data_IF_014229502434
#
_entry.id   IF_014229502434
#
_cell.length_a   1.000
_cell.length_b   1.000
_cell.length_c   1.000
_cell.angle_alpha   90.00
_cell.angle_beta   90.00
_cell.angle_gamma   90.00
#
_symmetry.space_group_name_H-M   'P 1'
#
loop_
_entity.id
_entity.type
_entity.pdbx_description
1 polymer ?
#
# COMPACT_ATOMS: atom_id res chain seq x y z
N UNK A 1 -4.88 -22.47 48.04
CA UNK A 1 -2.97 -23.00 47.37
C UNK A 1 -3.16 -22.88 45.70
N UNK A 2 -4.64 -23.65 45.59
CA UNK A 2 -4.38 -23.27 43.91
C UNK A 2 -5.53 -21.85 43.18
N UNK A 3 -6.08 -21.22 43.74
CA UNK A 3 -6.30 -20.13 43.01
C UNK A 3 -5.16 -19.01 43.31
N UNK A 4 -4.26 -19.29 44.05
CA UNK A 4 -3.18 -17.92 44.37
C UNK A 4 -1.85 -17.92 42.90
N UNK A 5 -2.14 -19.69 42.34
CA UNK A 5 -1.16 -20.12 41.66
C UNK A 5 -2.04 -19.92 40.28
N UNK A 6 -3.40 -20.05 40.18
CA UNK A 6 -3.67 -19.39 38.87
C UNK A 6 -4.08 -17.84 38.86
N UNK A 7 -3.79 -16.71 40.35
CA UNK A 7 -4.02 -15.43 40.21
C UNK A 7 -2.39 -15.00 39.35
N UNK A 8 -1.48 -15.84 40.10
CA UNK A 8 0.12 -15.55 39.48
C UNK A 8 0.13 -15.37 37.83
N UNK A 9 -0.26 -16.94 37.48
CA UNK A 9 -0.07 -17.10 36.42
C UNK A 9 -0.71 -16.00 35.09
N UNK A 10 -2.34 -15.52 35.56
CA UNK A 10 -2.56 -14.23 34.77
C UNK A 10 -1.84 -13.36 35.11
N UNK A 11 -1.54 -12.75 35.80
CA UNK A 11 -0.60 -11.81 36.57
C UNK A 11 0.60 -11.26 35.49
N UNK A 12 1.41 -12.90 35.32
CA UNK A 12 2.59 -13.25 34.00
C UNK A 12 1.63 -13.02 32.89
N UNK A 13 0.90 -13.68 32.15
CA UNK A 13 -0.05 -13.37 30.99
C UNK A 13 0.09 -12.08 30.55
N UNK A 14 -1.11 -11.55 31.69
CA UNK A 14 -1.20 -9.50 31.15
C UNK A 14 0.12 -8.84 31.23
N UNK A 15 0.91 -9.05 31.99
CA UNK A 15 2.23 -8.43 32.18
C UNK A 15 2.76 -8.58 31.03
N UNK A 16 3.26 -9.66 30.14
CA UNK A 16 3.42 -9.84 28.89
C UNK A 16 2.46 -9.25 27.44
N UNK A 17 1.61 -9.36 28.13
CA UNK A 17 0.61 -8.92 27.39
C UNK A 17 0.87 -7.35 27.09
N UNK A 18 0.69 -6.29 28.34
CA UNK A 18 0.98 -5.25 28.31
C UNK A 18 2.58 -4.68 27.36
N UNK A 19 3.34 -5.77 27.40
CA UNK A 19 4.99 -5.37 27.80
C UNK A 19 5.67 -5.86 25.90
N UNK A 20 4.43 -6.45 25.60
CA UNK A 20 4.14 -6.92 23.81
C UNK A 20 3.81 -5.82 23.33
N UNK A 21 2.51 -5.31 23.77
CA UNK A 21 1.92 -3.97 23.68
C UNK A 21 2.52 -2.85 22.87
N UNK A 22 3.13 -2.61 24.60
CA UNK A 22 4.29 -1.12 24.38
C UNK A 22 5.42 -1.32 23.36
N UNK A 23 6.18 -2.50 23.60
CA UNK A 23 6.86 -2.96 21.97
C UNK A 23 6.30 -2.76 20.72
N UNK A 24 5.12 -2.94 20.35
CA UNK A 24 4.51 -2.95 19.11
C UNK A 24 4.42 -0.70 18.98
N UNK A 25 3.84 -0.61 20.05
CA UNK A 25 3.42 0.88 19.92
C UNK A 25 4.71 1.67 19.99
N UNK A 26 5.51 0.89 20.52
CA UNK A 26 7.45 1.86 20.07
C UNK A 26 7.41 1.64 18.77
N UNK A 27 7.51 0.98 18.17
CA UNK A 27 7.79 0.22 16.80
C UNK A 27 6.65 1.56 15.82
N UNK A 28 5.65 1.34 15.94
CA UNK A 28 4.50 1.91 15.36
C UNK A 28 4.75 3.58 15.42
N UNK A 29 4.90 3.74 17.03
CA UNK A 29 5.54 5.34 17.00
C UNK A 29 6.82 5.56 15.84
N UNK A 30 7.60 4.93 15.99
CA UNK A 30 9.27 5.21 15.35
C UNK A 30 8.84 5.18 13.68
N UNK A 31 7.85 3.85 13.02
CA UNK A 31 7.75 4.75 12.00
C UNK A 31 6.75 5.20 11.71
N UNK A 32 6.28 6.00 12.49
CA UNK A 32 5.08 7.32 11.72
C UNK A 32 6.02 8.75 11.86
N UNK A 33 7.25 8.59 12.65
CA UNK A 33 8.01 9.32 12.79
C UNK A 33 9.32 9.40 11.26
N UNK A 34 9.59 8.72 10.69
CA UNK A 34 9.81 8.35 9.96
C UNK A 34 8.83 8.85 9.00
N UNK A 35 7.70 8.28 8.61
CA UNK A 35 6.77 8.68 7.36
C UNK A 35 6.80 10.37 7.63
N UNK A 36 6.58 11.18 8.70
CA UNK A 36 6.44 12.53 9.07
C UNK A 36 7.64 13.26 8.55
N UNK A 37 8.93 12.67 8.70
CA UNK A 37 10.64 12.85 8.22
C UNK A 37 9.95 13.31 6.70
N UNK A 38 9.37 12.04 6.04
CA UNK A 38 9.45 11.85 5.17
C UNK A 38 8.49 12.93 4.10
N UNK A 39 7.27 13.08 4.87
CA UNK A 39 6.20 13.74 4.53
C UNK A 39 6.67 15.16 4.21
N UNK A 40 7.32 15.84 5.27
CA UNK A 40 8.42 17.30 5.24
C UNK A 40 9.10 16.99 4.00
N UNK A 41 9.60 16.25 3.89
CA UNK A 41 11.37 16.32 2.28
C UNK A 41 9.44 16.65 1.11
N UNK A 42 10.45 17.26 0.51
CA UNK A 42 10.15 17.87 -1.00
C UNK A 42 9.52 16.75 -1.88
N UNK A 43 10.05 15.62 -1.83
CA UNK A 43 9.93 14.25 -2.92
C UNK A 43 9.07 13.67 -2.46
N UNK A 44 8.98 13.58 -0.73
CA UNK A 44 7.54 12.98 0.25
C UNK A 44 6.85 13.56 0.08
N UNK A 45 6.19 15.01 -0.09
CA UNK A 45 5.35 15.93 -0.45
C UNK A 45 4.43 15.31 -1.78
N UNK A 46 5.75 15.01 -2.62
CA UNK A 46 5.46 14.94 -3.75
C UNK A 46 4.99 13.44 -4.70
N UNK A 47 5.78 12.62 -3.56
CA UNK A 47 5.25 10.82 -3.85
C UNK A 47 4.25 10.56 -3.16
N UNK A 48 3.44 11.58 -1.69
CA UNK A 48 2.50 11.53 -1.32
C UNK A 48 1.37 12.14 -2.23
N UNK A 49 1.33 13.31 -2.74
CA UNK A 49 0.51 13.47 -3.57
C UNK A 49 0.10 12.91 -5.18
N UNK A 50 1.35 12.10 -5.50
CA UNK A 50 1.00 11.00 -6.66
C UNK A 50 0.11 9.91 -6.47
N UNK A 51 0.38 9.63 -4.77
CA UNK A 51 -0.21 8.59 -4.84
C UNK A 51 -1.41 8.65 -4.07
N UNK A 52 -1.88 10.06 -3.77
CA UNK A 52 -3.40 10.39 -3.42
C UNK A 52 -4.23 10.42 -4.85
N UNK A 53 -3.61 10.80 -5.64
CA UNK A 53 -4.04 11.92 -7.04
C UNK A 53 -3.75 11.11 -8.15
N UNK A 54 -2.97 10.17 -8.42
CA UNK A 54 -2.39 9.45 -9.25
C UNK A 54 -1.79 10.46 -10.06
N UNK A 55 -1.29 11.39 -9.71
CA UNK A 55 -0.23 12.57 -10.94
C UNK A 55 0.73 11.82 -10.83
N UNK A 56 1.33 11.99 -12.46
CA UNK A 56 2.84 12.05 -13.34
C UNK A 56 3.30 13.01 -12.91
N UNK A 57 4.96 12.85 -13.08
CA UNK A 57 5.83 14.16 -13.16
C UNK A 57 5.78 14.25 -14.70
N UNK A 58 6.43 15.48 -14.96
CA UNK A 58 6.87 16.12 -16.09
C UNK A 58 7.51 15.15 -16.64
N UNK A 59 7.21 14.77 -18.02
CA UNK A 59 7.96 13.75 -18.31
C UNK A 59 7.63 12.04 -18.55
N UNK A 60 6.82 11.73 -17.59
CA UNK A 60 5.86 10.26 -17.40
C UNK A 60 4.30 10.50 -17.75
N UNK A 61 4.47 9.66 -19.04
CA UNK A 61 3.04 9.16 -19.09
C UNK A 61 1.84 8.52 -18.85
N UNK A 62 0.57 9.00 -18.58
CA UNK A 62 -0.05 8.81 -17.69
C UNK A 62 -1.55 7.30 -18.52
N UNK A 63 -1.60 6.17 -18.17
CA UNK A 63 -2.72 5.53 -18.79
C UNK A 63 -3.83 5.24 -18.18
N UNK A 64 -5.07 5.89 -18.44
CA UNK A 64 -6.03 5.70 -17.46
C UNK A 64 -7.28 4.64 -18.57
N UNK A 65 -7.40 3.29 -17.66
CA UNK A 65 -8.45 2.25 -17.97
C UNK A 65 -9.94 3.03 -17.35
N UNK A 66 -10.78 2.90 -18.48
CA UNK A 66 -12.14 3.13 -18.03
C UNK A 66 -12.62 2.17 -18.82
N UNK A 67 -13.42 1.57 -18.11
CA UNK A 67 -14.62 0.59 -18.33
C UNK A 67 -15.60 1.18 -19.14
N UNK A 68 -16.20 0.75 -20.87
CA UNK A 68 -16.75 1.16 -21.28
C UNK A 68 -18.08 0.48 -21.10
N UNK A 69 -18.88 1.25 -20.40
CA UNK A 69 -20.59 0.69 -20.02
C UNK A 69 -21.43 0.25 -21.17
N UNK A 70 -21.04 1.21 -22.12
CA UNK A 70 -22.14 0.94 -23.54
C UNK A 70 -21.64 0.21 -24.52
N UNK A 71 -20.81 -0.73 -24.61
CA UNK A 71 -20.96 -1.73 -25.87
C UNK A 71 -22.00 -2.24 -25.83
N UNK A 72 -22.61 -1.52 -26.96
CA UNK A 72 -23.88 -2.08 -27.34
C UNK A 72 -23.40 -1.79 -29.28
N UNK A 73 -22.57 -3.25 -29.47
CA UNK A 73 -23.06 -3.23 -30.99
C UNK A 73 -22.43 -2.41 -32.47
N UNK A 74 -21.44 -3.06 -33.17
CA UNK A 74 -21.21 -2.61 -34.59
C UNK A 74 -20.23 -1.32 -34.96
N UNK A 75 -19.02 -1.63 -34.34
CA UNK A 75 -17.67 -1.06 -35.66
C UNK A 75 -17.44 -1.94 -35.76
N UNK A 76 -16.75 -1.92 -37.14
CA UNK A 76 -16.66 -2.53 -38.10
C UNK A 76 -14.92 -2.64 -38.53
N UNK A 77 -14.05 -3.31 -38.81
CA UNK A 77 -12.35 -3.41 -38.83
C UNK A 77 -11.79 -2.25 -39.33
N UNK A 78 -11.23 -1.64 -38.24
CA UNK A 78 -10.09 -1.05 -38.14
C UNK A 78 -8.62 -2.12 -37.83
N UNK A 79 -7.90 -1.79 -38.18
CA UNK A 79 -6.86 -2.99 -37.44
C UNK A 79 -6.39 -2.67 -35.88
N UNK A 80 -6.90 -3.79 -35.06
CA UNK A 80 -6.65 -3.91 -33.94
C UNK A 80 -4.74 -4.08 -33.49
N UNK A 81 -4.26 -3.35 -33.93
CA UNK A 81 -3.19 -3.01 -32.97
C UNK A 81 -3.08 -3.51 -31.94
N UNK A 82 -2.65 -4.54 -31.81
CA UNK A 82 -2.94 -5.37 -30.37
C UNK A 82 -1.80 -4.65 -29.41
N UNK A 83 -2.00 -3.88 -28.46
CA UNK A 83 -0.69 -3.70 -27.77
C UNK A 83 -1.04 -4.95 -26.46
N UNK A 84 -1.44 -5.83 -26.29
CA UNK A 84 -0.76 -6.65 -25.49
C UNK A 84 0.39 -7.30 -25.53
N UNK A 85 1.48 -7.12 -27.01
CA UNK A 85 2.54 -7.97 -26.97
C UNK A 85 3.55 -7.36 -26.52
N UNK A 86 3.33 -5.91 -26.58
CA UNK A 86 4.37 -5.07 -25.89
C UNK A 86 4.24 -4.84 -24.01
N UNK A 87 3.06 -5.28 -23.23
CA UNK A 87 3.01 -5.26 -22.09
C UNK A 87 3.99 -7.08 -21.64
N UNK A 88 3.33 -8.15 -22.60
CA UNK A 88 4.15 -9.36 -21.89
C UNK A 88 5.71 -9.55 -21.81
N UNK A 89 6.53 -8.42 -22.94
CA UNK A 89 8.01 -8.46 -22.75
C UNK A 89 8.35 -7.86 -21.20
N UNK A 90 7.67 -6.84 -20.82
CA UNK A 90 8.05 -6.07 -19.32
C UNK A 90 7.95 -7.13 -18.12
N UNK A 91 7.07 -8.24 -18.50
CA UNK A 91 6.51 -9.56 -17.13
C UNK A 91 7.95 -10.88 -17.29
N UNK A 92 8.54 -10.68 -18.50
CA UNK A 92 9.18 -11.81 -19.08
C UNK A 92 10.40 -12.23 -18.08
N UNK A 93 11.06 -11.08 -17.85
CA UNK A 93 12.92 -10.70 -17.10
C UNK A 93 12.46 -10.35 -15.83
N UNK A 94 11.31 -10.48 -14.97
CA UNK A 94 11.07 -10.39 -13.24
C UNK A 94 11.11 -11.89 -13.29
#
# INVERSE_FOLDING_TARGET
>A
MVELAGKMQDTIKNRRIAENKALELQIEKENLLLDIANLNTSKGIEESIRDRFGLAKEGEEMIIIVEDKNLNENVENSEKKSFFPFLKNLFKNI
#
